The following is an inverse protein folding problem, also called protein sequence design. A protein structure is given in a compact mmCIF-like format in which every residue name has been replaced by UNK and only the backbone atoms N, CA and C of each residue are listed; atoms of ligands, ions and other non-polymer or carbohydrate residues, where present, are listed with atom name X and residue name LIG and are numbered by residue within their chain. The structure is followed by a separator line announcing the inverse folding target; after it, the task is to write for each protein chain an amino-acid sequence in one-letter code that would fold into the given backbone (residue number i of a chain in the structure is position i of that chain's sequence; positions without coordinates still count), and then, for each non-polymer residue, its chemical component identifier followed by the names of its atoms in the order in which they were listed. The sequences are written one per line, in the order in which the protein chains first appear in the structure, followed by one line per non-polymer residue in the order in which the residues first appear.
data_IF_075455490122
#
_entry.id   IF_075455490122
#
_cell.length_a   1.000
_cell.length_b   1.000
_cell.length_c   1.000
_cell.angle_alpha   90.00
_cell.angle_beta   90.00
_cell.angle_gamma   90.00
#
_symmetry.space_group_name_H-M   'P 1'
#
loop_
_entity.id
_entity.type
_entity.pdbx_description
1 polymer ?
#
# COMPACT_ATOMS: atom_id res chain seq x y z
N UNK A 1 -11.12 -59.34 29.83
CA UNK A 1 -9.79 -58.41 29.25
C UNK A 1 -9.07 -57.82 30.55
N UNK A 2 -8.97 -57.72 31.82
CA UNK A 2 -7.71 -57.43 32.86
C UNK A 2 -6.55 -58.19 32.34
N UNK A 3 -6.77 -58.88 32.01
CA UNK A 3 -5.32 -60.18 32.16
C UNK A 3 -4.32 -59.79 30.64
N UNK A 4 -4.93 -59.53 30.01
CA UNK A 4 -3.86 -58.81 28.48
C UNK A 4 -3.11 -57.68 28.81
N UNK A 5 -3.96 -56.52 29.08
CA UNK A 5 -2.71 -55.62 29.57
C UNK A 5 -2.02 -55.62 30.63
N UNK A 6 -2.14 -56.29 31.76
CA UNK A 6 -1.33 -56.73 32.57
C UNK A 6 -0.17 -57.63 31.89
N UNK A 7 -0.61 -58.37 31.21
CA UNK A 7 0.58 -59.35 30.71
C UNK A 7 1.41 -58.76 29.72
N UNK A 8 0.81 -57.67 28.41
CA UNK A 8 1.62 -56.96 27.82
C UNK A 8 2.70 -55.78 28.62
N UNK A 9 2.10 -55.14 30.09
CA UNK A 9 3.08 -54.22 30.83
C UNK A 9 4.10 -54.97 31.21
N UNK A 10 4.00 -56.42 31.74
CA UNK A 10 5.04 -57.32 32.25
C UNK A 10 6.02 -57.33 31.21
N UNK A 11 5.72 -57.68 29.81
CA UNK A 11 6.76 -57.83 29.22
C UNK A 11 7.37 -56.49 28.44
N UNK A 12 6.47 -55.53 28.63
CA UNK A 12 7.22 -54.07 28.04
C UNK A 12 6.91 -52.74 29.28
N UNK A 13 7.39 -52.96 30.35
CA UNK A 13 7.21 -52.17 31.79
C UNK A 13 6.66 -50.74 31.18
N UNK A 14 7.78 -50.15 30.30
CA UNK A 14 7.80 -48.85 29.42
C UNK A 14 6.48 -48.93 28.41
N UNK A 15 5.97 -49.68 27.99
CA UNK A 15 4.82 -49.64 26.52
C UNK A 15 3.82 -48.36 26.61
N UNK A 16 3.28 -47.75 27.92
CA UNK A 16 2.47 -46.67 28.41
C UNK A 16 3.25 -45.70 27.96
N UNK A 17 4.58 -44.85 28.56
CA UNK A 17 5.37 -43.87 28.15
C UNK A 17 5.81 -43.80 26.42
N UNK A 18 6.01 -45.16 26.03
CA UNK A 18 6.30 -44.88 24.34
C UNK A 18 5.09 -44.82 23.87
N UNK A 19 3.98 -45.23 24.15
CA UNK A 19 2.96 -44.83 23.71
C UNK A 19 2.07 -43.13 23.43
N UNK A 20 2.58 -42.48 24.70
CA UNK A 20 2.61 -40.97 25.39
C UNK A 20 3.43 -40.34 24.37
N UNK A 21 4.79 -40.80 24.02
CA UNK A 21 5.81 -40.08 23.38
C UNK A 21 5.37 -39.98 21.67
N UNK A 22 5.45 -41.42 21.29
CA UNK A 22 4.44 -41.37 20.16
C UNK A 22 3.75 -40.42 19.56
N UNK A 23 2.52 -40.30 20.87
CA UNK A 23 1.20 -39.79 20.63
C UNK A 23 1.48 -38.02 20.73
N UNK A 24 2.41 -37.57 21.63
CA UNK A 24 3.18 -36.24 21.65
C UNK A 24 3.86 -36.16 19.92
N UNK A 25 4.88 -37.02 19.48
CA UNK A 25 5.52 -36.50 18.51
C UNK A 25 4.33 -37.07 17.30
N UNK A 26 3.47 -37.46 17.15
CA UNK A 26 2.95 -37.50 16.16
C UNK A 26 1.80 -36.29 15.88
N UNK A 27 1.24 -35.64 17.34
CA UNK A 27 0.90 -34.21 17.40
C UNK A 27 1.30 -32.81 17.30
N UNK A 28 2.91 -33.18 17.61
CA UNK A 28 4.03 -32.23 16.89
C UNK A 28 4.19 -31.90 16.09
N UNK A 29 4.02 -33.09 14.73
CA UNK A 29 4.25 -33.53 13.83
C UNK A 29 3.09 -32.86 12.86
N UNK A 30 1.76 -33.61 13.22
CA UNK A 30 0.80 -32.84 12.60
C UNK A 30 0.76 -31.37 12.80
N UNK A 31 1.09 -30.77 13.73
CA UNK A 31 0.50 -29.53 14.46
C UNK A 31 1.79 -28.39 13.26
N UNK A 32 2.65 -29.29 12.98
CA UNK A 32 4.00 -28.94 12.47
C UNK A 32 3.04 -28.23 10.47
N UNK A 33 2.78 -29.82 10.61
CA UNK A 33 2.11 -29.92 8.82
C UNK A 33 0.53 -28.91 8.57
N UNK A 34 0.35 -28.87 9.62
CA UNK A 34 -1.15 -28.28 9.57
C UNK A 34 -1.09 -26.67 9.87
N UNK A 35 -0.25 -25.94 10.53
CA UNK A 35 -0.41 -24.84 10.85
C UNK A 35 0.99 -24.38 10.44
N UNK A 36 2.23 -24.63 11.11
CA UNK A 36 3.51 -24.04 10.71
C UNK A 36 4.14 -23.65 9.02
N UNK A 37 4.21 -25.05 8.58
CA UNK A 37 4.48 -25.37 7.39
C UNK A 37 3.85 -24.44 5.99
N UNK A 38 2.79 -24.44 6.42
CA UNK A 38 1.56 -23.60 5.53
C UNK A 38 1.04 -22.17 5.70
N UNK A 39 1.86 -21.63 7.20
CA UNK A 39 2.42 -20.51 7.49
C UNK A 39 3.58 -19.53 6.93
N UNK A 40 4.43 -20.95 6.29
CA UNK A 40 5.59 -20.34 5.78
C UNK A 40 5.24 -20.34 4.63
N UNK A 41 4.85 -20.99 4.16
CA UNK A 41 4.96 -20.82 2.72
C UNK A 41 3.68 -19.79 2.31
N UNK A 42 3.25 -19.18 2.87
CA UNK A 42 2.46 -17.95 2.47
C UNK A 42 3.30 -16.82 2.90
N UNK A 43 3.65 -16.86 4.22
CA UNK A 43 4.97 -15.95 4.07
C UNK A 43 5.69 -15.63 3.21
N UNK A 44 6.36 -16.75 2.58
CA UNK A 44 7.46 -16.85 1.28
C UNK A 44 6.42 -16.51 0.14
N UNK A 45 5.30 -17.01 0.11
CA UNK A 45 4.46 -16.33 -1.02
C UNK A 45 4.35 -14.89 -1.14
N UNK A 46 3.93 -14.08 0.53
CA UNK A 46 3.52 -12.82 0.14
C UNK A 46 4.82 -12.28 0.16
N UNK A 47 5.78 -12.73 0.67
CA UNK A 47 7.67 -11.72 0.34
C UNK A 47 7.69 -11.75 -1.32
N UNK A 48 7.46 -12.76 -1.65
CA UNK A 48 7.71 -13.04 -3.39
C UNK A 48 6.78 -11.66 -4.01
N UNK A 49 5.99 -11.85 -3.58
CA UNK A 49 5.02 -10.89 -4.22
C UNK A 49 5.61 -9.41 -4.73
N UNK A 50 5.98 -8.66 -3.23
CA UNK A 50 6.84 -7.60 -3.02
C UNK A 50 8.24 -7.49 -3.61
N UNK A 51 8.46 -8.39 -3.94
CA UNK A 51 10.19 -8.36 -4.21
C UNK A 51 9.66 -8.44 -5.54
N UNK A 52 8.68 -9.07 -6.48
CA UNK A 52 8.49 -8.41 -8.31
C UNK A 52 8.21 -7.21 -8.27
N UNK A 53 7.07 -6.81 -6.84
CA UNK A 53 6.91 -5.53 -7.45
C UNK A 53 8.23 -4.35 -7.35
N UNK A 54 9.14 -4.78 -6.30
CA UNK A 54 10.62 -3.67 -6.51
C UNK A 54 11.24 -3.95 -7.34
N UNK A 55 10.91 -5.34 -7.97
CA UNK A 55 12.03 -5.37 -9.34
C UNK A 55 11.73 -4.46 -10.29
N UNK A 56 10.03 -5.14 -10.87
CA UNK A 56 9.51 -3.80 -11.77
C UNK A 56 9.76 -2.68 -11.56
N UNK A 57 9.52 -2.02 -10.65
CA UNK A 57 9.77 -0.41 -9.72
C UNK A 57 11.60 -0.18 -10.43
N UNK A 58 12.00 -0.73 -9.95
CA UNK A 58 13.71 -0.62 -10.59
C UNK A 58 13.87 -0.69 -12.01
N UNK A 59 13.06 -1.19 -12.40
CA UNK A 59 13.21 -1.09 -13.97
C UNK A 59 12.39 -0.18 -14.64
N UNK A 60 11.76 0.23 -14.46
CA UNK A 60 11.12 1.36 -14.20
C UNK A 60 12.05 2.74 -14.66
N UNK A 61 13.00 2.57 -13.39
CA UNK A 61 13.64 3.45 -12.94
C UNK A 61 15.06 3.88 -13.74
N UNK A 62 15.12 2.43 -14.56
CA UNK A 62 16.26 2.03 -15.12
C UNK A 62 16.18 2.50 -16.80
N UNK A 63 14.73 2.55 -17.35
CA UNK A 63 14.59 2.63 -18.46
C UNK A 63 14.37 4.18 -18.66
N UNK A 64 14.35 5.28 -17.84
CA UNK A 64 14.36 6.58 -17.62
C UNK A 64 15.93 7.14 -17.32
N UNK A 65 16.86 6.42 -18.24
CA UNK A 65 17.94 7.03 -18.24
C UNK A 65 18.97 7.43 -17.24
N UNK A 66 18.54 6.55 -16.11
CA UNK A 66 19.11 6.28 -14.70
C UNK A 66 19.89 7.40 -14.17
N UNK A 67 18.47 8.82 -14.29
CA UNK A 67 19.03 9.83 -14.57
C UNK A 67 17.92 10.03 -13.19
N UNK A 68 17.14 9.69 -13.20
CA UNK A 68 15.92 10.31 -12.35
C UNK A 68 15.63 9.26 -11.53
N UNK A 69 15.53 9.77 -10.22
CA UNK A 69 15.35 9.33 -8.46
C UNK A 69 13.38 8.60 -8.82
N UNK A 70 12.77 8.34 -9.17
CA UNK A 70 11.91 7.56 -8.87
C UNK A 70 11.26 7.09 -7.47
N UNK A 71 10.80 7.66 -6.97
CA UNK A 71 9.96 6.61 -6.05
C UNK A 71 8.91 6.73 -6.16
N UNK A 72 8.43 5.09 -5.79
CA UNK A 72 7.06 4.51 -5.95
C UNK A 72 6.35 4.09 -4.73
N UNK A 73 5.36 4.08 -4.35
CA UNK A 73 4.58 4.20 -3.09
C UNK A 73 3.26 3.27 -3.45
N UNK A 74 2.92 2.56 -2.86
CA UNK A 74 1.62 2.21 -2.86
C UNK A 74 0.72 2.42 -1.66
N UNK A 75 -0.56 2.86 -1.53
CA UNK A 75 -1.11 3.70 -0.50
C UNK A 75 -2.31 2.90 -0.80
N UNK A 76 -3.07 2.25 1.03
CA UNK A 76 -4.61 1.42 0.46
C UNK A 76 -5.15 2.55 1.55
N UNK A 77 -6.52 2.21 1.18
CA UNK A 77 -7.36 3.93 2.03
C UNK A 77 -7.86 2.42 3.07
N UNK A 78 -7.61 3.25 4.41
CA UNK A 78 -8.18 2.35 5.97
C UNK A 78 -9.30 3.40 6.17
N UNK A 79 -10.16 2.67 6.95
CA UNK A 79 -11.02 3.71 8.09
C UNK A 79 -10.39 3.87 9.11
N UNK A 80 -10.88 4.79 10.14
CA UNK A 80 -10.09 5.38 10.93
C UNK A 80 -11.41 5.49 11.60
N UNK A 81 -11.32 5.58 12.94
CA UNK A 81 -12.25 6.15 14.13
C UNK A 81 -11.82 7.22 14.77
N UNK A 82 -12.24 8.22 15.34
CA UNK A 82 -11.39 9.13 16.34
C UNK A 82 -10.51 9.14 16.11
N UNK A 83 -9.80 10.29 14.88
CA UNK A 83 -8.58 10.76 14.91
C UNK A 83 -8.54 12.31 14.65
N UNK A 84 -7.58 12.59 14.39
CA UNK A 84 -7.30 14.25 13.99
C UNK A 84 -6.71 14.50 13.04
N UNK A 85 -7.55 15.34 12.01
CA UNK A 85 -6.98 15.56 10.39
C UNK A 85 -6.29 16.65 11.23
N UNK A 86 -5.12 16.97 10.53
CA UNK A 86 -4.33 18.33 10.83
C UNK A 86 -5.13 18.69 9.37
N UNK A 87 -5.85 20.18 9.46
CA UNK A 87 -6.42 21.20 8.95
C UNK A 87 -6.59 21.06 7.17
N UNK A 88 -7.67 20.94 6.49
CA UNK A 88 -7.49 21.19 5.22
C UNK A 88 -8.40 22.66 5.33
N UNK A 89 -8.13 23.24 4.40
CA UNK A 89 -8.43 25.15 4.73
C UNK A 89 -9.39 25.03 4.86
N UNK A 90 -9.31 26.34 6.07
CA UNK A 90 -10.26 26.79 6.65
C UNK A 90 -11.90 27.07 6.53
N UNK A 91 -13.14 26.45 6.72
CA UNK A 91 -14.49 26.56 6.51
C UNK A 91 -14.54 26.80 7.63
N UNK A 92 -15.02 28.38 7.59
CA UNK A 92 -15.44 29.45 9.13
C UNK A 92 -16.84 29.03 9.84
N UNK A 93 -16.90 28.30 10.51
CA UNK A 93 -18.27 27.39 11.19
C UNK A 93 -17.33 27.35 12.90
N UNK A 94 -16.74 26.34 12.42
CA UNK A 94 -16.51 26.09 14.05
C UNK A 94 -14.69 26.10 14.12
N UNK A 95 -14.41 27.02 13.74
CA UNK A 95 -12.61 27.21 13.87
C UNK A 95 -12.51 27.00 15.48
N UNK A 96 -13.57 27.40 16.73
CA UNK A 96 -12.92 27.89 17.50
C UNK A 96 -12.79 26.53 18.63
N UNK A 97 -12.87 25.26 18.18
CA UNK A 97 -12.39 24.00 18.86
C UNK A 97 -11.35 24.05 18.38
N UNK A 98 -10.76 24.14 17.81
CA UNK A 98 -9.20 23.98 17.22
C UNK A 98 -8.23 24.48 17.73
N UNK A 99 -7.38 24.08 18.71
CA UNK A 99 -6.58 25.68 18.94
C UNK A 99 -5.00 25.22 18.34
N UNK A 100 -5.30 24.37 17.61
CA UNK A 100 -3.61 24.56 16.90
C UNK A 100 -4.33 23.62 15.58
N UNK A 101 -5.12 23.76 14.83
CA UNK A 101 -6.06 23.99 13.52
C UNK A 101 -6.36 22.80 12.96
N UNK A 102 -6.37 21.70 13.68
CA UNK A 102 -7.02 19.97 13.92
C UNK A 102 -7.80 19.88 13.92
N UNK A 103 -8.43 19.68 12.79
CA UNK A 103 -10.08 18.77 13.23
C UNK A 103 -10.23 17.47 13.81
N UNK A 104 -10.81 17.41 14.75
CA UNK A 104 -11.09 15.93 15.26
C UNK A 104 -12.03 15.73 14.33
N UNK A 105 -12.19 14.41 13.67
CA UNK A 105 -12.80 13.64 13.02
C UNK A 105 -13.19 12.13 13.96
N UNK A 106 -14.48 12.11 13.79
CA UNK A 106 -14.92 10.84 14.57
C UNK A 106 -14.78 9.85 13.36
N UNK A 107 -15.19 9.53 12.00
CA UNK A 107 -14.91 9.03 10.93
C UNK A 107 -14.21 9.47 9.62
N UNK A 108 -13.63 8.64 9.01
CA UNK A 108 -13.03 8.33 7.36
C UNK A 108 -11.83 7.97 7.15
N UNK A 109 -11.23 7.95 6.10
CA UNK A 109 -10.74 7.61 5.14
C UNK A 109 -9.27 7.95 5.22
N UNK A 110 -8.32 7.65 5.38
CA UNK A 110 -6.44 8.29 5.29
C UNK A 110 -6.00 6.47 4.40
N UNK A 111 -5.15 7.35 3.85
CA UNK A 111 -4.02 6.45 2.78
C UNK A 111 -3.06 6.20 3.55
N UNK A 112 -2.74 4.87 3.70
CA UNK A 112 -1.65 4.35 4.56
C UNK A 112 -0.92 3.49 3.64
N UNK A 113 0.42 4.31 3.32
CA UNK A 113 1.64 3.42 3.18
C UNK A 113 1.96 1.99 3.70
N UNK A 114 1.70 0.92 2.51
CA UNK A 114 1.97 -0.44 2.84
C UNK A 114 3.24 -0.95 1.82
N UNK A 115 3.34 -0.13 1.02
CA UNK A 115 4.94 -0.40 0.60
C UNK A 115 5.38 0.92 -0.43
N UNK A 116 6.80 0.40 -0.10
CA UNK A 116 7.56 2.22 -0.53
C UNK A 116 8.52 0.92 -1.76
N UNK A 117 9.42 1.88 -2.42
CA UNK A 117 10.03 1.20 -3.35
C UNK A 117 10.92 2.45 -3.61
N UNK A 118 11.93 3.27 -2.46
CA UNK A 118 13.24 3.84 -2.52
C UNK A 118 14.06 4.42 -0.98
N UNK A 119 14.56 4.96 -1.15
CA UNK A 119 15.14 5.23 0.67
C UNK A 119 14.69 6.07 1.34
N UNK A 120 13.38 6.99 0.59
CA UNK A 120 12.80 8.09 1.33
C UNK A 120 11.70 7.32 2.54
N UNK A 121 12.47 7.32 3.38
CA UNK A 121 11.48 7.12 5.10
C UNK A 121 10.74 8.12 5.07
N UNK A 122 9.32 8.49 4.85
CA UNK A 122 8.49 9.50 4.79
C UNK A 122 8.21 9.06 6.35
N UNK A 123 8.36 10.67 7.27
CA UNK A 123 8.17 10.89 8.25
C UNK A 123 7.21 9.52 8.76
N UNK A 124 6.74 8.90 10.22
CA UNK A 124 6.40 7.77 10.14
C UNK A 124 4.76 8.80 10.94
N UNK A 125 4.58 10.08 10.88
CA UNK A 125 3.45 10.55 11.70
C UNK A 125 2.96 11.46 9.95
N UNK A 126 3.70 11.47 9.01
CA UNK A 126 3.26 11.70 7.54
C UNK A 126 1.68 10.87 7.23
N UNK A 127 0.67 11.35 7.13
CA UNK A 127 -0.68 11.14 6.80
C UNK A 127 -1.45 11.73 5.87
N UNK A 128 -1.73 11.18 4.75
CA UNK A 128 -3.25 11.74 4.10
C UNK A 128 -4.08 11.10 4.14
N UNK A 129 -5.27 12.30 3.64
CA UNK A 129 -6.95 11.60 4.05
C UNK A 129 -6.98 11.46 2.45
N UNK A 130 -7.77 11.00 2.13
CA UNK A 130 -8.54 10.09 0.65
C UNK A 130 -8.92 11.92 -0.04
N UNK A 131 -8.48 12.83 0.76
CA UNK A 131 -9.07 14.08 0.41
C UNK A 131 -7.62 15.71 -0.01
N UNK A 132 -6.69 15.28 0.06
CA UNK A 132 -5.85 15.66 -0.26
C UNK A 132 -4.83 15.18 -1.05
N UNK A 133 -4.05 16.03 -1.11
CA UNK A 133 -2.69 15.74 -2.67
C UNK A 133 -3.22 15.30 -4.01
N UNK A 134 -2.50 15.26 -4.90
CA UNK A 134 -2.71 13.91 -5.93
C UNK A 134 -3.28 13.00 -5.66
N UNK A 135 -2.82 12.14 -4.77
CA UNK A 135 -2.93 10.82 -4.28
C UNK A 135 -4.85 10.75 -3.94
N UNK A 136 -5.26 12.25 -3.47
CA UNK A 136 -6.52 11.92 -2.58
C UNK A 136 -7.13 12.10 -3.73
N UNK A 137 -7.20 13.06 -4.80
CA UNK A 137 -7.49 13.37 -5.91
C UNK A 137 -7.73 12.41 -7.12
N UNK A 138 -6.59 11.40 -6.84
CA UNK A 138 -6.73 9.91 -7.82
C UNK A 138 -8.28 9.15 -7.30
N UNK A 139 -7.75 9.29 -5.96
CA UNK A 139 -8.68 8.17 -5.47
C UNK A 139 -9.87 8.73 -5.48
N UNK A 140 -10.55 9.57 -5.42
CA UNK A 140 -12.06 10.30 -5.22
C UNK A 140 -12.19 10.04 -6.73
N UNK A 141 -11.64 10.81 -7.85
CA UNK A 141 -11.92 11.00 -9.06
C UNK A 141 -11.96 9.47 -9.98
N UNK A 142 -10.85 8.89 -9.63
CA UNK A 142 -10.27 7.62 -10.29
C UNK A 142 -11.46 6.35 -10.52
N UNK A 143 -11.77 6.00 -11.44
CA UNK A 143 -13.10 4.61 -12.17
C UNK A 143 -12.40 3.78 -12.73
N UNK A 144 -11.22 3.85 -13.08
CA UNK A 144 -10.45 3.10 -13.52
C UNK A 144 -9.02 2.75 -13.62
N UNK A 145 -8.01 1.71 -13.28
CA UNK A 145 -6.85 1.90 -13.53
C UNK A 145 -6.17 2.05 -15.22
N UNK A 146 -6.46 3.22 -15.90
CA UNK A 146 -5.71 3.96 -16.81
C UNK A 146 -5.50 5.28 -16.75
N UNK A 147 -4.25 5.15 -17.87
CA UNK A 147 -4.01 6.71 -17.87
C UNK A 147 -4.64 7.73 -17.81
N UNK A 148 -5.44 7.82 -18.28
CA UNK A 148 -6.38 9.01 -18.57
C UNK A 148 -7.31 9.57 -17.03
N UNK A 149 -6.57 8.26 -16.21
CA UNK A 149 -7.28 8.79 -14.72
C UNK A 149 -5.87 9.11 -13.47
N UNK A 150 -4.46 9.10 -14.44
CA UNK A 150 -3.83 9.19 -13.68
C UNK A 150 -3.69 11.10 -13.28
N UNK A 151 -3.77 11.71 -11.98
CA UNK A 151 -3.31 12.62 -11.88
C UNK A 151 -2.13 12.55 -11.50
N UNK A 152 -1.29 13.65 -12.35
CA UNK A 152 0.24 13.88 -12.47
C UNK A 152 -0.19 15.73 -12.12
N UNK A 153 1.24 16.26 -12.19
CA UNK A 153 1.88 17.70 -11.45
C UNK A 153 3.47 17.65 -11.54
N UNK A 154 3.54 18.48 -12.94
CA UNK A 154 5.12 18.70 -13.12
C UNK A 154 5.94 20.27 -12.31
N UNK A 155 6.45 20.42 -12.00
CA UNK A 155 7.24 21.14 -10.70
C UNK A 155 5.90 21.63 -9.80
N UNK A 156 5.62 21.31 -8.64
CA UNK A 156 4.66 21.32 -7.54
C UNK A 156 5.08 22.73 -7.09
N UNK A 157 6.07 23.84 -7.45
CA UNK A 157 6.52 25.50 -7.29
C UNK A 157 5.46 25.84 -9.18
N UNK A 158 5.34 25.20 -9.56
CA UNK A 158 4.46 26.13 -10.66
C UNK A 158 3.09 25.98 -11.02
N UNK A 159 2.56 24.87 -10.69
CA UNK A 159 1.30 24.57 -10.21
C UNK A 159 0.79 26.05 -9.10
N UNK A 160 0.14 26.55 -9.45
CA UNK A 160 -0.43 28.50 -8.81
C UNK A 160 -1.63 27.57 -7.82
N UNK A 161 -1.51 26.60 -7.62
CA UNK A 161 -2.92 25.95 -6.41
C UNK A 161 -2.15 25.18 -5.74
N UNK A 162 -0.80 25.10 -4.82
CA UNK A 162 -0.22 24.83 -3.86
C UNK A 162 -1.34 24.91 -2.92
N UNK A 163 -2.22 25.76 -2.58
CA UNK A 163 -3.78 25.64 -2.01
C UNK A 163 -4.93 24.73 -2.29
N UNK A 164 -4.68 24.44 -3.64
CA UNK A 164 -6.04 23.42 -3.96
C UNK A 164 -6.02 22.36 -3.44
N UNK A 165 -4.64 21.58 -2.99
CA UNK A 165 -4.48 19.99 -3.09
C UNK A 165 -4.78 19.67 -1.41
N UNK A 166 -5.23 20.71 -0.83
CA UNK A 166 -5.37 20.64 1.06
C UNK A 166 -4.50 20.41 1.74
N UNK A 167 -3.02 20.24 1.04
CA UNK A 167 -2.18 19.83 1.73
C UNK A 167 -1.73 21.02 3.27
N UNK A 168 -1.69 20.23 4.51
CA UNK A 168 -1.06 21.30 5.84
C UNK A 168 0.41 22.02 5.59
N UNK A 169 0.94 22.62 6.52
CA UNK A 169 1.97 23.09 6.35
C UNK A 169 3.34 21.72 6.41
N UNK A 170 3.30 20.91 7.14
CA UNK A 170 4.19 19.94 7.44
C UNK A 170 4.15 19.05 6.18
N UNK A 171 3.45 19.16 5.46
CA UNK A 171 2.84 17.94 4.14
C UNK A 171 3.20 18.91 2.89
N UNK A 172 3.22 19.74 2.96
CA UNK A 172 4.10 21.02 2.01
C UNK A 172 5.66 21.08 2.39
N UNK A 173 5.69 21.06 3.53
CA UNK A 173 7.40 21.06 3.60
C UNK A 173 8.09 19.82 3.21
N UNK A 174 7.11 18.85 3.74
CA UNK A 174 7.82 17.42 2.95
C UNK A 174 7.55 17.35 1.32
N UNK A 175 6.91 17.24 0.81
CA UNK A 175 6.70 18.04 -0.51
C UNK A 175 7.05 18.65 -1.86
N UNK A 176 7.85 19.81 -0.55
CA UNK A 176 8.38 20.67 -1.50
C UNK A 176 9.10 20.78 -2.86
N UNK A 177 10.17 20.01 -2.43
CA UNK A 177 11.07 19.75 -3.48
C UNK A 177 10.73 18.21 -4.36
N UNK A 178 9.38 18.34 -4.59
CA UNK A 178 8.92 16.97 -5.61
C UNK A 178 8.99 18.03 -6.76
N UNK A 179 9.39 17.20 -7.68
CA UNK A 179 9.65 18.09 -9.08
C UNK A 179 8.68 17.12 -9.57
N UNK A 180 8.49 15.82 -9.94
CA UNK A 180 7.57 14.66 -10.73
C UNK A 180 6.34 14.55 -9.18
N UNK A 181 5.46 14.54 -9.51
CA UNK A 181 4.31 13.32 -9.18
C UNK A 181 3.22 13.44 -10.02
N UNK A 182 2.78 11.60 -9.62
CA UNK A 182 1.70 11.07 -10.53
C UNK A 182 1.28 10.26 -9.22
N UNK A 183 -0.41 10.27 -9.25
CA UNK A 183 -1.23 9.39 -8.27
C UNK A 183 -2.29 8.54 -9.58
N UNK A 184 -1.98 6.93 -9.57
CA UNK A 184 -2.83 5.98 -10.63
C UNK A 184 -3.61 5.31 -9.46
N UNK A 185 -4.88 5.76 -9.62
CA UNK A 185 -5.99 4.91 -9.24
C UNK A 185 -6.12 3.30 -8.95
N UNK A 186 -5.90 2.88 -7.15
CA UNK A 186 -5.97 1.11 -7.72
C UNK A 186 -7.61 0.69 -7.75
N UNK A 187 -7.64 0.28 -8.89
CA UNK A 187 -9.49 0.06 -8.75
C UNK A 187 -9.25 -2.11 -9.08
N UNK A 188 -10.60 -2.23 -7.76
CA UNK A 188 -10.86 -3.51 -7.87
C UNK A 188 -12.49 -3.33 -8.71
N UNK A 189 -12.54 -4.46 -10.14
CA UNK A 189 -13.71 -4.92 -10.10
C UNK A 189 -14.27 -5.79 -9.85
N UNK A 190 -15.28 -5.72 -8.80
CA UNK A 190 -16.17 -7.07 -8.28
C UNK A 190 -17.32 -7.33 -9.36
N UNK A 191 -16.98 -8.51 -9.47
CA UNK A 191 -18.64 -9.30 -10.26
C UNK A 191 -19.56 -9.42 -9.40
N UNK A 192 -20.89 -8.80 -8.88
CA UNK A 192 -21.78 -9.68 -8.00
C UNK A 192 -23.03 -9.61 -8.87
N UNK A 193 -23.88 -10.62 -8.05
CA UNK A 193 -25.10 -10.92 -8.96
C UNK A 193 -25.86 -9.61 -9.28
N UNK A 194 -25.96 -8.29 -9.22
CA UNK A 194 -26.02 -7.18 -9.62
C UNK A 194 -25.45 -6.43 -10.51
N UNK A 195 -24.56 -7.36 -11.20
CA UNK A 195 -23.62 -6.36 -11.91
C UNK A 195 -21.90 -6.18 -11.46
N UNK A 196 -21.54 -5.11 -12.43
CA UNK A 196 -20.00 -5.30 -12.32
C UNK A 196 -20.21 -3.74 -11.38
N UNK A 197 -19.30 -4.12 -10.12
CA UNK A 197 -19.06 -2.52 -9.41
C UNK A 197 -17.43 -2.87 -9.20
N UNK A 198 -17.19 -1.45 -9.53
CA UNK A 198 -16.05 -0.32 -9.56
C UNK A 198 -15.67 0.22 -8.43
N UNK A 199 -14.54 -0.07 -7.48
CA UNK A 199 -14.53 0.55 -6.37
C UNK A 199 -12.63 0.77 -6.49
N UNK A 200 -12.28 2.10 -6.22
CA UNK A 200 -11.02 2.47 -5.42
C UNK A 200 -10.75 2.23 -4.21
N UNK A 201 -9.87 1.17 -4.15
CA UNK A 201 -9.04 1.07 -2.61
C UNK A 201 -7.77 1.13 -1.87
N UNK A 202 -7.19 2.29 -3.11
CA UNK A 202 -5.86 2.62 -2.68
C UNK A 202 -5.53 3.74 -4.38
N UNK A 203 -4.34 4.19 -4.20
CA UNK A 203 -2.97 4.58 -5.51
C UNK A 203 -2.39 4.14 -5.20
N UNK A 204 -0.94 3.97 -6.22
CA UNK A 204 0.18 3.94 -6.65
C UNK A 204 0.74 5.76 -6.88
N UNK A 205 1.33 6.12 -6.36
CA UNK A 205 2.35 7.44 -6.04
C UNK A 205 3.64 7.02 -7.12
N UNK A 206 3.51 8.08 -7.53
CA UNK A 206 5.24 8.09 -8.12
C UNK A 206 5.93 9.26 -8.03
N UNK A 207 6.97 9.64 -7.52
CA UNK A 207 7.48 10.67 -6.83
C UNK A 207 8.80 11.06 -7.46
N UNK A 208 9.33 11.87 -7.75
CA UNK A 208 10.98 12.26 -8.05
C UNK A 208 11.31 13.62 -7.58
N UNK A 209 12.54 14.17 -7.15
CA UNK A 209 13.00 15.09 -6.46
C UNK A 209 14.17 15.52 -7.75
N UNK A 210 14.45 14.80 -8.78
CA UNK A 210 15.29 14.99 -9.69
C UNK A 210 15.22 16.16 -10.40
N UNK A 211 16.10 17.39 -10.39
CA UNK A 211 15.78 18.24 -11.43
C UNK A 211 15.97 18.31 -12.77
N UNK A 212 15.70 18.98 -13.36
CA UNK A 212 15.07 18.55 -14.86
C UNK A 212 14.50 17.57 -15.68
N UNK A 213 13.62 16.79 -14.61
CA UNK A 213 13.23 15.57 -15.28
C UNK A 213 11.66 15.81 -15.80
N UNK A 214 11.30 17.27 -15.49
CA UNK A 214 10.59 17.70 -16.16
C UNK A 214 10.84 17.67 -17.67
N UNK A 215 11.07 18.38 -18.14
CA UNK A 215 11.74 18.61 -19.13
C UNK A 215 11.77 17.52 -20.28
N UNK A 216 11.95 16.06 -19.98
CA UNK A 216 12.16 14.87 -20.69
C UNK A 216 10.74 14.34 -20.62
N UNK A 217 9.38 15.13 -19.68
CA UNK A 217 8.30 14.88 -19.64
C UNK A 217 7.51 15.86 -20.20
N UNK A 218 8.09 17.06 -20.81
CA UNK A 218 7.11 17.64 -21.39
C UNK A 218 6.93 17.21 -22.75
N UNK A 219 7.56 16.21 -23.67
CA UNK A 219 7.09 15.58 -24.50
C UNK A 219 6.00 14.87 -24.42
N UNK A 220 5.18 14.80 -25.04
CA UNK A 220 3.66 14.25 -24.64
C UNK A 220 3.84 12.61 -24.74
N UNK A 221 4.64 12.40 -26.04
CA UNK A 221 4.70 10.92 -26.42
C UNK A 221 5.36 10.25 -25.01
N UNK A 222 6.65 11.08 -24.17
CA UNK A 222 7.25 10.25 -23.32
C UNK A 222 6.51 10.43 -21.98
N UNK A 223 5.66 11.22 -21.97
CA UNK A 223 4.57 10.92 -20.80
C UNK A 223 3.53 10.39 -20.63
N UNK A 224 3.48 10.00 -21.97
CA UNK A 224 2.04 9.00 -22.18
C UNK A 224 2.46 7.24 -21.71
N UNK A 225 4.16 7.29 -22.76
CA UNK A 225 4.69 6.08 -22.28
C UNK A 225 4.94 5.78 -20.65
N UNK A 226 5.52 6.80 -19.51
CA UNK A 226 5.57 7.22 -18.64
C UNK A 226 3.93 6.37 -17.65
N UNK A 227 2.71 7.31 -18.10
CA UNK A 227 1.51 6.50 -17.28
C UNK A 227 1.36 5.48 -17.76
N UNK A 228 1.30 4.91 -19.22
CA UNK A 228 1.43 3.18 -19.19
C UNK A 228 2.21 2.48 -18.45
N UNK A 229 3.21 3.19 -18.14
CA UNK A 229 4.19 1.64 -17.24
C UNK A 229 3.30 2.07 -15.55
N UNK A 230 2.91 2.94 -15.22
CA UNK A 230 2.40 3.41 -14.16
C UNK A 230 1.34 2.87 -13.83
N UNK A 231 0.29 2.53 -15.18
CA UNK A 231 -0.37 1.99 -15.17
C UNK A 231 -0.02 0.06 -15.11
N UNK A 232 0.88 -0.23 -15.93
CA UNK A 232 1.27 -1.31 -16.00
C UNK A 232 1.66 -2.05 -14.40
N UNK A 233 2.32 -1.26 -14.17
CA UNK A 233 2.90 -1.86 -12.45
C UNK A 233 1.57 -1.73 -11.31
N UNK A 234 0.47 -0.77 -11.59
CA UNK A 234 -0.59 -0.60 -10.95
C UNK A 234 -1.40 -1.98 -10.47
N UNK A 235 -1.64 -2.45 -12.37
CA UNK A 235 -2.22 -3.95 -12.41
C UNK A 235 -1.52 -5.12 -11.69
N UNK A 236 0.11 -4.60 -12.29
CA UNK A 236 1.08 -6.22 -11.85
C UNK A 236 0.32 -6.35 -10.12
N UNK A 237 0.18 -5.41 -9.27
CA UNK A 237 0.24 -4.67 -8.18
C UNK A 237 -1.47 -5.94 -7.65
N UNK A 238 -2.56 -4.99 -8.40
CA UNK A 238 -3.80 -5.67 -8.42
C UNK A 238 -4.02 -6.97 -8.28
N UNK A 239 -3.12 -7.78 -9.67
CA UNK A 239 -2.85 -9.16 -9.93
C UNK A 239 -2.71 -9.84 -8.73
N UNK A 240 -1.53 -9.78 -8.30
CA UNK A 240 -0.47 -10.35 -7.38
C UNK A 240 -1.04 -10.62 -6.01
N UNK A 241 -2.06 -9.45 -5.76
CA UNK A 241 -2.58 -9.25 -4.07
C UNK A 241 -4.00 -9.05 -3.67
N UNK A 242 -4.78 -9.20 -5.52
CA UNK A 242 -6.15 -9.45 -4.63
C UNK A 242 -6.36 -10.47 -6.09
#
# INVERSE_FOLDING_TARGET
MPDFCEKLKSIHPNLGIWLDYFVILATVFIYYYSFWSPLKLYESQARKKWEFINFMAAKINEDYDGKFDLNFNIMLAETRFCYYIEPVKENSAFSWLSRNGRKFSLYGKILKVIWDHGSYCKPPNFRMTINQGLSGLAFREGNETSWGNIKGGFSLQETTEADSTGLNDEQKKVTKDIVIAASCPLVLTDKDVNGIKKRVIGVLNVESKSIASEELLLDASKKHTFYEEVVSLSRIYLNLHL
#
